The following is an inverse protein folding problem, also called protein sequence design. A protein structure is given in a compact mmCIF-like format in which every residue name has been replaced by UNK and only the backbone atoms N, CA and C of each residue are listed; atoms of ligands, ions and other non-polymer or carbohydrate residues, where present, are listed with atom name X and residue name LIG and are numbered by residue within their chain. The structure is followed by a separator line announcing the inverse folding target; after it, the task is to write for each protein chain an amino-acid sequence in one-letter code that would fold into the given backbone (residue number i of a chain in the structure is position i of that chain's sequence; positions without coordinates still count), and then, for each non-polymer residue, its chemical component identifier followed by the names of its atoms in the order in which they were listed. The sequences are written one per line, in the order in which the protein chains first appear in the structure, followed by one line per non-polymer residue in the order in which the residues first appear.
data_IF_062422179771
#
_entry.id   IF_062422179771
#
_cell.length_a   1.000
_cell.length_b   1.000
_cell.length_c   1.000
_cell.angle_alpha   90.00
_cell.angle_beta   90.00
_cell.angle_gamma   90.00
#
_symmetry.space_group_name_H-M   'P 1'
#
loop_
_entity.id
_entity.type
_entity.pdbx_description
1 polymer ?
#
# COMPACT_ATOMS: atom_id res chain seq x y z
N UNK A 1 29.27 4.82 -6.50
CA UNK A 1 27.93 5.18 -6.99
C UNK A 1 26.63 5.50 -5.97
N UNK A 2 26.52 4.77 -4.88
CA UNK A 2 25.92 4.82 -3.78
C UNK A 2 25.51 6.33 -2.97
N UNK A 3 26.64 6.92 -2.74
CA UNK A 3 27.53 8.06 -1.90
C UNK A 3 26.54 9.58 -2.73
N UNK A 4 26.01 9.48 -4.03
CA UNK A 4 25.63 11.01 -4.92
C UNK A 4 24.32 10.79 -4.36
N UNK A 5 23.61 9.75 -4.39
CA UNK A 5 21.84 10.17 -3.88
C UNK A 5 21.32 10.41 -2.98
N UNK A 6 22.28 10.77 -1.62
CA UNK A 6 22.12 10.97 -0.62
C UNK A 6 22.73 12.83 -0.08
N UNK A 7 22.96 12.97 -1.04
CA UNK A 7 22.72 14.93 -1.67
C UNK A 7 21.53 14.97 -1.77
N UNK A 8 20.87 14.63 -2.35
CA UNK A 8 19.49 15.44 -3.38
C UNK A 8 18.20 15.40 -2.17
N UNK A 9 18.49 14.99 -1.17
CA UNK A 9 17.48 15.07 -0.32
C UNK A 9 17.46 15.92 0.93
N UNK A 10 16.75 16.95 0.39
CA UNK A 10 16.02 18.39 1.59
C UNK A 10 16.42 17.74 2.88
N UNK A 11 16.98 18.37 3.72
CA UNK A 11 17.05 18.17 5.25
C UNK A 11 15.50 18.32 6.01
N UNK A 12 14.86 17.01 5.44
CA UNK A 12 13.35 17.08 5.84
C UNK A 12 12.49 16.16 5.08
N UNK A 13 11.66 15.62 5.28
CA UNK A 13 10.90 14.45 4.50
C UNK A 13 9.27 14.79 5.03
N UNK A 14 8.35 14.78 4.44
CA UNK A 14 6.70 14.73 5.09
C UNK A 14 6.58 13.37 4.66
N UNK A 15 5.82 12.72 5.75
CA UNK A 15 5.01 11.39 5.18
C UNK A 15 3.69 12.10 5.71
N UNK A 16 2.82 11.56 4.42
CA UNK A 16 1.43 11.92 5.04
C UNK A 16 0.69 10.59 4.99
N UNK A 17 0.01 10.39 5.60
CA UNK A 17 -0.97 8.67 5.59
C UNK A 17 -2.47 8.83 5.50
N UNK A 18 -3.19 8.49 4.56
CA UNK A 18 -4.37 8.55 4.45
C UNK A 18 -5.38 7.57 4.41
N UNK A 19 -6.46 6.95 5.39
CA UNK A 19 -7.11 5.73 5.73
C UNK A 19 -8.41 6.18 5.44
N UNK A 20 -9.51 5.51 5.31
CA UNK A 20 -10.78 5.54 5.37
C UNK A 20 -11.61 7.05 6.27
N UNK A 21 -10.78 6.93 7.33
CA UNK A 21 -11.53 7.78 8.21
C UNK A 21 -10.78 8.83 8.84
N UNK A 22 -9.18 8.74 8.24
CA UNK A 22 -8.20 9.81 8.71
C UNK A 22 -7.50 10.40 7.69
N UNK A 23 -6.52 11.52 8.04
CA UNK A 23 -5.38 11.73 7.35
C UNK A 23 -4.42 12.06 8.18
N UNK A 24 -3.60 11.56 8.31
CA UNK A 24 -2.42 12.23 8.94
C UNK A 24 -0.60 12.19 8.27
N UNK A 25 -0.11 12.80 9.23
CA UNK A 25 1.00 13.62 8.59
C UNK A 25 2.19 13.60 9.55
N UNK A 26 3.37 12.49 9.22
CA UNK A 26 4.42 12.76 10.01
C UNK A 26 5.62 13.85 9.69
N UNK A 27 5.96 14.35 10.18
CA UNK A 27 6.67 15.78 9.69
C UNK A 27 8.36 15.15 10.39
N UNK A 28 9.37 14.78 9.86
CA UNK A 28 10.65 14.93 10.51
C UNK A 28 11.33 16.02 10.17
N UNK A 29 11.94 16.87 10.35
CA UNK A 29 13.22 17.97 10.18
C UNK A 29 14.04 17.01 9.80
N UNK A 30 15.06 18.08 9.11
CA UNK A 30 16.27 17.34 8.81
C UNK A 30 17.52 18.10 10.14
N UNK A 31 17.19 18.44 10.73
CA UNK A 31 18.02 18.71 12.51
C UNK A 31 17.81 17.38 13.45
N UNK A 32 19.08 17.25 13.89
CA UNK A 32 19.13 15.98 14.19
C UNK A 32 18.33 16.03 16.25
N UNK A 33 18.38 17.32 16.53
CA UNK A 33 17.25 17.87 17.61
C UNK A 33 15.82 18.04 17.42
N UNK A 34 15.19 17.65 16.25
CA UNK A 34 13.82 18.30 16.47
C UNK A 34 12.96 17.26 16.59
N UNK A 35 12.33 17.39 17.44
CA UNK A 35 11.02 16.09 17.64
C UNK A 35 10.23 16.35 16.80
N UNK A 36 9.62 14.75 16.26
CA UNK A 36 8.96 14.65 14.63
C UNK A 36 7.53 15.18 14.91
N UNK A 37 7.17 15.71 14.38
CA UNK A 37 5.63 16.41 14.40
C UNK A 37 4.75 15.92 14.00
N UNK A 38 3.44 15.16 14.88
CA UNK A 38 2.50 14.68 14.13
C UNK A 38 0.87 15.15 14.14
N UNK A 39 0.51 15.03 12.90
CA UNK A 39 -0.93 15.69 13.09
C UNK A 39 -1.71 14.73 12.42
N UNK A 40 -3.14 14.58 13.06
CA UNK A 40 -3.89 13.73 12.50
C UNK A 40 -5.38 14.52 12.27
N UNK A 41 -6.00 14.06 11.64
CA UNK A 41 -7.85 15.25 10.97
C UNK A 41 -8.80 13.99 11.01
N UNK A 42 -9.92 13.79 10.68
CA UNK A 42 -10.88 12.87 10.85
C UNK A 42 -11.10 13.20 9.15
N UNK A 43 -11.44 12.71 8.42
CA UNK A 43 -11.71 12.28 6.62
C UNK A 43 -13.28 12.35 6.35
N UNK A 44 -13.65 12.84 5.33
CA UNK A 44 -15.31 12.69 4.78
C UNK A 44 -14.94 11.72 4.40
N UNK A 45 -16.55 10.87 4.27
CA UNK A 45 -16.99 9.81 3.52
C UNK A 45 -16.34 9.91 2.03
N UNK A 46 -15.60 9.05 1.45
CA UNK A 46 -14.88 9.18 0.07
C UNK A 46 -16.64 8.69 -0.69
N UNK A 47 -17.32 8.24 -0.76
CA UNK A 47 -17.97 7.76 -1.82
C UNK A 47 -18.73 9.13 -2.36
N UNK A 48 -19.24 10.49 -1.65
CA UNK A 48 -19.68 11.44 -1.85
C UNK A 48 -19.10 12.57 -2.53
N UNK A 49 -17.89 12.40 -1.84
CA UNK A 49 -17.24 13.90 -1.57
C UNK A 49 -16.44 13.61 -3.14
N UNK A 50 -16.16 15.50 -3.15
CA UNK A 50 -15.64 16.17 -4.66
C UNK A 50 -13.91 16.20 -4.13
N UNK A 51 -13.08 15.68 -5.07
CA UNK A 51 -11.99 16.17 -4.57
C UNK A 51 -11.70 17.59 -3.02
N UNK A 52 -12.24 18.79 -4.02
CA UNK A 52 -11.97 20.00 -3.19
C UNK A 52 -12.51 19.78 -1.70
N UNK A 53 -13.97 18.59 -1.27
CA UNK A 53 -14.21 18.33 0.33
C UNK A 53 -13.23 17.27 0.87
N UNK A 54 -12.17 16.74 0.03
CA UNK A 54 -11.00 15.97 0.62
C UNK A 54 -9.91 16.58 0.92
N UNK A 55 -9.84 17.71 -0.11
CA UNK A 55 -8.79 18.46 -0.38
C UNK A 55 -8.61 19.30 1.10
N UNK A 56 -9.40 19.81 1.93
CA UNK A 56 -10.20 20.52 2.92
C UNK A 56 -9.22 19.90 4.23
N UNK A 57 -9.15 18.32 4.54
CA UNK A 57 -9.11 18.21 5.78
C UNK A 57 -6.99 17.58 5.71
N UNK A 58 -6.86 17.25 4.07
CA UNK A 58 -5.72 17.19 3.90
C UNK A 58 -4.77 18.42 4.00
N UNK A 59 -5.12 19.80 3.55
CA UNK A 59 -4.13 20.97 3.83
C UNK A 59 -4.86 21.56 5.13
N UNK A 60 -5.55 21.28 5.62
CA UNK A 60 -5.40 21.51 7.05
C UNK A 60 -4.55 20.62 8.14
N UNK A 61 -4.13 19.57 7.95
CA UNK A 61 -2.90 18.34 8.50
C UNK A 61 -1.90 19.07 8.29
N UNK A 62 -1.84 19.60 6.76
CA UNK A 62 -0.33 19.76 6.03
C UNK A 62 0.24 21.71 6.99
N UNK A 63 -0.83 22.45 7.05
CA UNK A 63 -0.84 23.45 7.51
C UNK A 63 0.01 23.22 8.91
N UNK A 64 -1.14 22.53 9.85
CA UNK A 64 -0.85 22.04 11.27
C UNK A 64 0.57 21.98 11.38
N UNK A 65 0.52 20.89 10.21
CA UNK A 65 2.20 20.69 10.93
C UNK A 65 3.41 21.39 10.39
N UNK A 66 3.39 22.52 9.87
CA UNK A 66 3.96 23.23 9.00
C UNK A 66 4.76 23.08 7.77
N UNK A 67 3.88 22.13 7.11
CA UNK A 67 4.47 21.29 5.51
C UNK A 67 4.69 22.55 4.70
N UNK A 68 5.48 23.52 4.16
CA UNK A 68 5.35 23.96 2.95
C UNK A 68 7.06 23.78 2.18
N UNK A 69 6.73 23.97 0.88
CA UNK A 69 7.76 23.82 0.14
C UNK A 69 8.78 22.57 0.11
N UNK A 70 8.07 21.49 0.36
CA UNK A 70 8.75 20.19 0.79
C UNK A 70 8.19 19.02 0.09
N UNK A 71 9.05 18.17 -0.43
CA UNK A 71 7.99 16.92 -0.88
C UNK A 71 7.84 16.33 0.10
N UNK A 72 6.51 15.56 -0.42
CA UNK A 72 5.58 14.86 0.37
C UNK A 72 5.35 13.37 0.01
N UNK A 73 5.53 12.72 0.96
CA UNK A 73 5.56 10.74 0.38
C UNK A 73 4.24 10.50 0.98
N UNK A 74 3.23 10.08 0.22
CA UNK A 74 1.78 9.61 1.05
C UNK A 74 1.93 8.58 0.61
N UNK A 75 1.34 7.98 1.80
CA UNK A 75 0.89 6.32 2.01
C UNK A 75 -0.64 6.32 1.95
N UNK A 76 -1.34 5.37 1.08
CA UNK A 76 -2.53 4.64 0.97
C UNK A 76 -3.01 3.40 1.83
N UNK A 77 -3.86 3.85 2.53
CA UNK A 77 -4.35 2.31 3.29
C UNK A 77 -4.68 1.34 2.15
N UNK A 78 -4.63 0.09 2.39
CA UNK A 78 -5.05 -0.44 1.68
C UNK A 78 -6.65 -0.91 1.40
N UNK A 79 -7.27 -0.44 2.08
CA UNK A 79 -8.68 -0.23 1.98
C UNK A 79 -9.46 0.19 1.32
N UNK A 80 -8.71 1.70 0.52
CA UNK A 80 -8.90 2.63 -0.12
C UNK A 80 -8.18 2.22 -1.64
N UNK A 81 -7.27 1.29 -2.21
CA UNK A 81 -6.76 0.34 -3.44
C UNK A 81 -7.61 -0.44 -3.63
N UNK A 82 -7.02 -0.89 -5.32
CA UNK A 82 -7.79 -2.17 -5.05
C UNK A 82 -6.60 -2.85 -5.92
N UNK A 83 -5.99 -3.93 -5.50
CA UNK A 83 -5.53 -4.72 -6.32
C UNK A 83 -5.58 -6.29 -7.10
N UNK A 84 -4.86 -6.22 -8.25
CA UNK A 84 -4.90 -7.51 -9.11
C UNK A 84 -4.02 -7.51 -10.06
N UNK A 85 -4.04 -8.57 -10.28
CA UNK A 85 -2.90 -9.36 -11.11
C UNK A 85 -3.27 -9.19 -12.35
N UNK A 86 -2.16 -8.97 -13.32
CA UNK A 86 -2.44 -8.69 -14.82
C UNK A 86 -1.93 -9.42 -15.31
N UNK A 87 -2.28 -11.10 -16.24
CA UNK A 87 -2.32 -11.49 -17.37
C UNK A 87 -1.55 -10.34 -18.56
N UNK A 88 -0.25 -10.24 -19.06
CA UNK A 88 -0.59 -9.49 -20.27
C UNK A 88 -0.68 -10.67 -21.38
N UNK A 89 -1.49 -9.80 -22.53
CA UNK A 89 -1.68 -10.07 -23.86
C UNK A 89 -0.81 -11.46 -24.48
N UNK A 90 -0.96 -12.21 -25.10
CA UNK A 90 0.04 -13.19 -26.20
C UNK A 90 0.93 -11.89 -27.01
N UNK A 91 2.30 -11.92 -27.24
CA UNK A 91 2.94 -11.11 -27.93
C UNK A 91 2.88 -9.91 -27.88
N UNK A 92 2.31 -8.93 -26.75
CA UNK A 92 1.82 -7.70 -26.10
C UNK A 92 3.26 -6.95 -26.26
N UNK A 93 3.55 -6.15 -26.97
CA UNK A 93 4.84 -5.39 -26.59
C UNK A 93 4.45 -3.99 -26.25
N UNK A 94 3.42 -3.74 -26.27
CA UNK A 94 2.83 -1.93 -26.27
C UNK A 94 2.27 -1.63 -25.23
N UNK A 95 2.90 -0.75 -24.78
CA UNK A 95 2.72 -0.06 -23.00
C UNK A 95 0.76 0.31 -23.42
N UNK A 96 0.08 0.35 -24.53
CA UNK A 96 -1.34 0.54 -24.53
C UNK A 96 -1.96 -0.67 -24.81
N UNK A 97 -1.29 -1.56 -25.29
CA UNK A 97 -2.09 -3.05 -24.27
C UNK A 97 -2.18 -3.95 -23.08
N UNK A 98 -1.02 -3.10 -22.75
CA UNK A 98 -0.46 -3.39 -20.78
C UNK A 98 -1.69 -2.79 -20.36
N UNK A 99 -1.97 -1.83 -20.88
CA UNK A 99 -2.99 -0.68 -20.31
C UNK A 99 -4.06 -1.17 -20.26
N UNK A 100 -4.85 -1.52 -21.45
CA UNK A 100 -6.06 -2.34 -22.27
C UNK A 100 -6.35 -3.68 -21.13
N UNK A 101 -5.24 -4.57 -21.05
CA UNK A 101 -5.54 -5.72 -20.19
C UNK A 101 -5.77 -5.28 -18.73
N UNK A 102 -5.14 -4.52 -18.41
CA UNK A 102 -5.48 -3.87 -17.64
C UNK A 102 -6.87 -3.08 -17.08
N UNK A 103 -6.59 -2.55 -17.49
CA UNK A 103 -8.74 -1.93 -17.74
C UNK A 103 -9.71 -2.69 -17.37
N UNK A 104 -9.94 -4.20 -18.75
CA UNK A 104 -10.57 -5.56 -18.62
C UNK A 104 -10.57 -6.37 -17.52
N UNK A 105 -9.26 -6.64 -17.29
CA UNK A 105 -8.71 -7.36 -16.02
C UNK A 105 -9.93 -6.52 -14.75
N UNK A 106 -9.45 -5.27 -14.75
CA UNK A 106 -10.05 -4.13 -13.29
C UNK A 106 -11.67 -4.07 -13.31
N UNK A 107 -12.06 -3.90 -14.67
CA UNK A 107 -13.45 -4.17 -14.55
C UNK A 107 -14.25 -5.15 -14.49
N UNK A 108 -13.44 -6.63 -14.94
CA UNK A 108 -14.27 -8.21 -14.71
C UNK A 108 -14.17 -8.49 -12.99
N UNK A 109 -13.24 -7.50 -12.59
CA UNK A 109 -12.80 -8.11 -10.77
C UNK A 109 -13.97 -6.67 -10.23
N UNK A 110 -14.52 -5.87 -10.38
CA UNK A 110 -14.40 -4.61 -9.47
C UNK A 110 -15.77 -4.36 -9.60
N UNK A 111 -16.45 -4.71 -11.50
CA UNK A 111 -17.58 -4.40 -12.19
C UNK A 111 -17.65 -1.99 -12.02
N UNK A 112 -16.56 -1.83 -12.42
CA UNK A 112 -16.12 -0.39 -11.99
C UNK A 112 -15.69 -0.26 -13.05
N UNK A 113 -16.20 1.03 -14.54
CA UNK A 113 -14.84 1.64 -15.12
C UNK A 113 -13.57 2.09 -14.30
N UNK A 114 -12.65 1.80 -15.21
CA UNK A 114 -11.05 2.07 -14.94
C UNK A 114 -10.71 3.91 -14.71
N UNK A 115 -11.99 4.82 -15.73
CA UNK A 115 -12.23 6.00 -16.07
C UNK A 115 -12.04 6.72 -14.50
N UNK A 116 -12.45 6.52 -13.63
CA UNK A 116 -12.53 7.02 -11.95
C UNK A 116 -11.51 6.47 -11.41
N UNK A 117 -10.52 5.63 -11.97
CA UNK A 117 -9.31 4.93 -11.08
C UNK A 117 -7.91 5.60 -11.45
N UNK A 118 -6.73 5.98 -11.07
CA UNK A 118 -5.70 6.36 -11.10
C UNK A 118 -4.83 5.04 -10.97
N UNK A 119 -4.55 4.27 -11.89
CA UNK A 119 -3.82 2.89 -12.20
C UNK A 119 -2.57 3.29 -12.23
N UNK A 120 -1.75 2.10 -11.28
CA UNK A 120 -0.29 2.24 -11.02
C UNK A 120 0.17 0.55 -11.49
N UNK A 121 0.78 0.28 -12.07
CA UNK A 121 1.53 -1.40 -12.32
C UNK A 121 2.80 -1.38 -12.25
N UNK A 122 3.60 -2.42 -11.99
CA UNK A 122 4.69 -3.22 -12.53
C UNK A 122 4.83 -3.82 -14.39
N UNK A 123 4.61 -2.84 -14.69
CA UNK A 123 4.53 -3.18 -16.28
C UNK A 123 5.18 -4.31 -16.53
N UNK A 124 4.71 -5.61 -17.36
CA UNK A 124 5.42 -6.36 -17.56
C UNK A 124 5.01 -7.00 -18.95
N UNK A 125 5.76 -7.22 -20.19
CA UNK A 125 4.93 -7.88 -21.71
C UNK A 125 5.38 -8.92 -21.63
N UNK A 126 5.73 -9.89 -20.53
CA UNK A 126 5.99 -11.22 -20.54
C UNK A 126 5.76 -12.35 -19.65
N UNK A 127 5.11 -11.40 -18.63
CA UNK A 127 4.74 -12.31 -16.93
C UNK A 127 3.64 -11.40 -16.52
N UNK A 128 2.68 -12.10 -15.84
CA UNK A 128 1.75 -11.66 -14.66
C UNK A 128 2.50 -10.36 -13.68
N UNK A 129 1.63 -9.35 -13.88
CA UNK A 129 2.31 -8.13 -13.21
C UNK A 129 1.28 -7.86 -12.36
N UNK A 130 1.62 -7.09 -11.27
CA UNK A 130 1.23 -6.36 -10.02
C UNK A 130 0.33 -4.90 -10.58
N UNK A 131 -1.00 -4.87 -10.18
CA UNK A 131 -1.34 -3.72 -10.42
C UNK A 131 -2.27 -3.30 -9.79
N UNK A 132 -1.96 -1.56 -9.39
CA UNK A 132 -3.13 -1.27 -8.47
C UNK A 132 -3.69 0.03 -8.32
N UNK A 133 -4.98 0.20 -8.25
CA UNK A 133 -5.91 1.69 -8.41
C UNK A 133 -6.36 2.13 -7.50
N UNK A 134 -5.79 3.10 -7.54
CA UNK A 134 -6.80 4.60 -6.46
C UNK A 134 -8.07 5.32 -6.36
N UNK A 135 -8.76 6.02 -5.83
CA UNK A 135 -9.73 6.54 -6.73
C UNK A 135 -9.59 7.92 -7.09
N UNK A 136 -9.51 7.96 -8.56
CA UNK A 136 -9.45 9.55 -9.31
C UNK A 136 -9.11 10.59 -8.05
N UNK A 137 -10.39 11.20 -7.71
CA UNK A 137 -11.00 12.14 -6.33
C UNK A 137 -9.70 12.06 -5.59
N UNK A 138 -8.81 11.40 -4.79
CA UNK A 138 -8.19 10.97 -3.61
C UNK A 138 -6.88 11.41 -4.61
N UNK A 139 -6.33 11.19 -5.50
CA UNK A 139 -5.03 11.69 -6.13
C UNK A 139 -5.39 13.51 -6.43
N UNK A 140 -6.72 13.47 -7.07
CA UNK A 140 -6.55 15.16 -7.49
C UNK A 140 -7.25 15.84 -6.16
N UNK A 141 -7.65 15.51 -4.75
CA UNK A 141 -7.52 16.29 -3.63
C UNK A 141 -6.27 16.24 -2.89
N UNK A 142 -5.02 15.19 -3.58
CA UNK A 142 -3.96 14.96 -2.70
C UNK A 142 -3.30 16.44 -3.53
N UNK A 143 -3.41 16.73 -4.82
CA UNK A 143 -2.55 17.45 -5.92
C UNK A 143 -3.32 18.67 -5.21
N UNK A 144 -4.27 19.07 -5.57
CA UNK A 144 -4.95 20.08 -4.37
C UNK A 144 -4.41 20.73 -3.21
N UNK A 145 -4.03 20.09 -2.44
CA UNK A 145 -4.04 19.82 -0.84
C UNK A 145 -1.94 20.45 -1.39
N UNK A 146 -1.18 19.80 -2.03
CA UNK A 146 -0.32 19.83 -2.27
C UNK A 146 0.32 20.71 -2.58
N UNK A 147 -0.07 21.44 -3.20
CA UNK A 147 -0.03 22.36 -4.71
C UNK A 147 -0.79 24.22 -3.81
N UNK A 148 -1.86 23.33 -3.20
CA UNK A 148 -1.83 25.31 -1.64
C UNK A 148 -0.82 25.51 -0.57
N UNK A 149 -0.06 24.13 -0.34
CA UNK A 149 1.12 24.17 0.19
C UNK A 149 2.85 24.63 -0.29
N UNK A 150 2.42 25.01 -1.70
CA UNK A 150 3.70 25.17 -3.06
C UNK A 150 4.57 24.07 -2.97
N UNK A 151 4.32 22.50 -2.55
CA UNK A 151 4.91 21.87 -2.02
C UNK A 151 4.98 21.07 -3.34
N UNK A 152 5.70 19.27 -3.35
CA UNK A 152 5.43 18.63 -4.71
C UNK A 152 5.42 17.27 -4.33
N UNK A 153 4.14 16.64 -4.71
CA UNK A 153 3.97 15.23 -4.57
C UNK A 153 4.72 13.99 -4.76
N UNK A 154 5.78 13.82 -3.75
CA UNK A 154 6.89 12.98 -4.07
C UNK A 154 6.75 11.55 -4.63
N UNK A 155 5.74 10.86 -3.88
CA UNK A 155 5.37 9.79 -4.32
C UNK A 155 3.66 9.11 -3.65
N UNK A 156 3.13 8.66 -4.38
CA UNK A 156 1.90 7.83 -3.97
C UNK A 156 1.69 6.21 -4.04
N UNK A 157 1.53 5.73 -2.12
CA UNK A 157 1.66 4.33 -3.06
C UNK A 157 0.99 3.62 -1.74
N UNK A 158 0.41 2.61 -2.21
CA UNK A 158 -0.34 2.04 -1.32
C UNK A 158 0.51 1.46 -0.06
N UNK A 159 -0.29 0.77 1.24
CA UNK A 159 0.92 0.14 1.95
C UNK A 159 1.15 -1.24 1.71
N UNK A 160 0.56 -2.04 0.92
CA UNK A 160 0.75 -3.07 0.37
C UNK A 160 1.75 -2.77 -0.96
N UNK A 161 1.60 -1.92 -1.23
CA UNK A 161 3.08 -1.93 -2.44
C UNK A 161 4.18 -1.61 -2.04
N UNK A 162 4.84 -0.83 -0.72
CA UNK A 162 5.59 -0.52 0.07
C UNK A 162 6.08 -1.96 0.69
N UNK A 163 5.26 -2.44 1.21
CA UNK A 163 5.70 -3.89 1.73
C UNK A 163 6.20 -4.67 1.16
N UNK A 164 5.53 -5.48 -0.42
CA UNK A 164 5.79 -5.95 -1.45
C UNK A 164 6.97 -5.49 -2.01
N UNK A 165 7.29 -4.85 -2.36
CA UNK A 165 8.63 -3.79 -3.15
C UNK A 165 9.89 -3.74 -1.36
N UNK A 166 9.73 -4.02 -0.38
CA UNK A 166 10.94 -3.97 0.69
C UNK A 166 10.81 -5.38 0.99
N UNK A 167 10.39 -6.08 0.59
CA UNK A 167 9.79 -8.12 1.35
C UNK A 167 10.32 -8.78 0.16
N UNK A 168 9.62 -8.14 -1.44
CA UNK A 168 10.00 -9.78 -2.45
C UNK A 168 11.04 -10.38 -2.22
N UNK A 169 12.33 -9.59 -2.21
CA UNK A 169 13.94 -10.20 -1.98
C UNK A 169 14.31 -11.04 -1.01
N UNK A 170 13.62 -11.08 -0.28
CA UNK A 170 13.43 -11.79 1.17
C UNK A 170 12.66 -12.66 1.59
N UNK A 171 11.54 -12.77 0.70
CA UNK A 171 10.60 -14.00 0.64
C UNK A 171 10.99 -15.24 0.24
N UNK A 172 10.79 -16.22 0.96
CA UNK A 172 11.45 -17.52 0.70
C UNK A 172 9.87 -18.01 -0.30
N UNK A 173 10.49 -19.48 -1.02
CA UNK A 173 9.22 -19.59 -2.24
C UNK A 173 7.27 -20.23 -1.00
N UNK A 174 7.87 -20.67 -0.67
CA UNK A 174 6.38 -20.95 0.44
C UNK A 174 5.98 -19.74 1.40
N UNK A 175 6.74 -18.52 1.58
CA UNK A 175 6.24 -17.40 1.77
C UNK A 175 5.21 -16.22 1.16
N UNK A 176 4.34 -15.96 2.57
CA UNK A 176 3.48 -14.75 2.03
C UNK A 176 3.43 -13.72 2.56
N UNK A 177 3.12 -12.47 1.65
CA UNK A 177 3.28 -11.49 2.33
C UNK A 177 2.00 -10.73 2.91
N UNK A 178 1.26 -10.04 3.87
CA UNK A 178 0.74 -9.40 4.26
C UNK A 178 1.04 -7.56 4.70
N UNK A 179 -0.18 -6.62 4.78
CA UNK A 179 -0.41 -5.31 5.55
C UNK A 179 -1.34 -5.69 5.90
N UNK A 180 -1.36 -5.31 7.26
CA UNK A 180 -2.35 -5.10 8.52
C UNK A 180 -2.73 -3.52 8.73
N UNK A 181 -3.66 -3.14 8.23
CA UNK A 181 -4.55 -1.68 8.66
C UNK A 181 -5.20 -1.75 9.55
N UNK A 182 -5.85 -0.48 9.70
CA UNK A 182 -6.93 -0.68 10.93
C UNK A 182 -8.19 -1.30 10.41
N UNK A 183 -8.31 -1.34 9.08
CA UNK A 183 -9.98 -1.66 8.45
C UNK A 183 -9.49 -3.04 7.40
N UNK A 184 -8.46 -3.02 7.02
CA UNK A 184 -8.56 -4.06 6.32
C UNK A 184 -7.00 -4.96 6.61
N UNK A 185 -7.11 -6.64 6.03
CA UNK A 185 -5.93 -7.65 5.98
C UNK A 185 -6.05 -7.43 4.46
N UNK A 186 -4.33 -6.86 3.68
CA UNK A 186 -3.98 -7.68 2.18
C UNK A 186 -3.42 -8.38 2.60
N UNK A 187 -3.70 -10.00 2.02
CA UNK A 187 -3.00 -11.05 1.41
C UNK A 187 -2.40 -10.80 -0.19
N UNK A 188 -0.76 -10.43 0.29
CA UNK A 188 -0.35 -11.45 -0.97
C UNK A 188 0.05 -12.51 -1.59
N UNK A 189 -0.62 -13.59 -2.27
CA UNK A 189 -0.27 -14.56 -2.24
C UNK A 189 0.46 -14.84 -3.16
N UNK A 190 1.94 -15.27 -2.91
CA UNK A 190 3.30 -16.04 -3.24
C UNK A 190 3.08 -17.42 -4.28
N UNK A 191 3.93 -17.29 -5.47
CA UNK A 191 4.29 -18.42 -6.32
C UNK A 191 5.62 -18.15 -6.81
N UNK A 192 6.00 -19.67 -7.06
CA UNK A 192 7.40 -19.41 -7.80
C UNK A 192 8.58 -19.98 -6.73
N UNK A 193 9.67 -20.85 -7.43
CA UNK A 193 10.65 -21.81 -6.55
C UNK A 193 11.62 -20.51 -6.66
N UNK A 194 12.08 -19.62 -7.69
CA UNK A 194 13.46 -19.42 -8.21
C UNK A 194 13.36 -17.84 -7.68
N UNK A 195 12.27 -17.07 -7.56
CA UNK A 195 11.87 -15.59 -7.53
C UNK A 195 10.27 -15.62 -7.20
N UNK A 196 10.25 -14.98 -5.84
CA UNK A 196 8.69 -14.20 -5.47
C UNK A 196 7.71 -14.02 -5.99
N UNK A 197 6.69 -14.26 -6.84
CA UNK A 197 6.20 -14.02 -7.77
C UNK A 197 4.56 -13.45 -6.96
N UNK A 198 3.72 -12.28 -7.33
CA UNK A 198 2.57 -12.42 -6.55
C UNK A 198 1.74 -13.48 -7.80
N UNK A 199 1.18 -14.39 -7.19
CA UNK A 199 0.16 -15.33 -7.88
C UNK A 199 -1.23 -14.30 -7.46
N UNK A 200 -1.62 -13.77 -6.46
CA UNK A 200 -3.32 -13.33 -6.07
C UNK A 200 -2.96 -12.28 -5.02
N UNK A 201 -3.74 -10.98 -4.94
CA UNK A 201 -3.71 -10.50 -4.16
C UNK A 201 -5.04 -9.70 -4.26
N UNK A 202 -5.36 -10.08 -2.17
CA UNK A 202 -6.67 -9.72 -1.67
C UNK A 202 -6.93 -8.84 -0.23
N UNK A 203 -7.71 -8.27 -0.64
CA UNK A 203 -8.00 -6.97 0.32
C UNK A 203 -9.23 -7.48 1.36
N UNK A 204 -8.87 -7.98 2.55
CA UNK A 204 -10.16 -8.37 3.22
C UNK A 204 -10.57 -7.54 4.42
N UNK A 205 -11.81 -7.14 5.22
CA UNK A 205 -12.51 -6.43 5.70
C UNK A 205 -11.69 -7.05 6.92
N UNK A 206 -11.72 -6.11 8.28
CA UNK A 206 -11.47 -6.57 9.62
C UNK A 206 -12.73 -7.33 9.94
N UNK A 207 -12.98 -8.20 11.02
CA UNK A 207 -14.25 -7.64 11.81
C UNK A 207 -14.56 -6.73 12.53
N UNK A 208 -15.57 -6.42 13.09
CA UNK A 208 -15.62 -5.28 13.62
C UNK A 208 -15.36 -6.00 15.63
N UNK A 209 -15.88 -7.31 15.42
CA UNK A 209 -14.90 -8.09 16.90
C UNK A 209 -13.69 -8.35 16.74
N UNK A 210 -12.83 -8.77 17.53
CA UNK A 210 -11.19 -8.62 17.77
C UNK A 210 -11.40 -10.05 16.75
N UNK A 211 -10.60 -9.66 15.43
CA UNK A 211 -9.91 -11.23 14.58
C UNK A 211 -8.93 -11.77 15.22
N UNK A 212 -9.35 -12.50 15.47
CA UNK A 212 -8.69 -13.86 16.66
C UNK A 212 -7.54 -14.56 15.49
N UNK A 213 -6.65 -15.07 15.87
CA UNK A 213 -5.62 -16.40 15.22
C UNK A 213 -6.34 -17.15 14.48
N UNK A 214 -7.01 -17.54 14.80
CA UNK A 214 -8.54 -18.80 14.02
C UNK A 214 -8.66 -17.79 12.68
N UNK A 215 -9.38 -16.68 12.96
CA UNK A 215 -10.01 -16.40 11.80
C UNK A 215 -8.57 -15.60 10.65
N UNK A 216 -7.91 -15.65 11.11
CA UNK A 216 -6.58 -15.47 10.54
C UNK A 216 -6.12 -16.69 9.65
N UNK A 217 -6.16 -17.84 10.49
CA UNK A 217 -5.70 -19.02 9.81
C UNK A 217 -7.17 -19.68 8.34
N UNK A 218 -8.40 -18.98 9.03
CA UNK A 218 -9.40 -19.55 8.11
C UNK A 218 -9.53 -18.90 6.98
N UNK A 219 -8.67 -17.19 6.52
CA UNK A 219 -8.30 -16.28 5.79
C UNK A 219 -7.31 -16.67 4.72
N UNK A 220 -6.25 -17.22 5.10
CA UNK A 220 -5.33 -17.94 4.83
C UNK A 220 -5.85 -19.23 4.26
N UNK A 221 -6.29 -20.15 4.69
CA UNK A 221 -7.07 -21.34 4.07
C UNK A 221 -7.60 -21.22 2.88
N UNK A 222 -9.03 -20.26 2.93
CA UNK A 222 -9.41 -20.03 2.16
C UNK A 222 -9.16 -18.93 0.61
N UNK A 223 -8.15 -18.01 1.20
CA UNK A 223 -7.53 -17.33 -0.07
C UNK A 223 -6.57 -18.98 -0.64
N UNK A 224 -5.92 -19.66 -0.55
CA UNK A 224 -5.21 -21.15 -0.85
C UNK A 224 -6.10 -21.41 -1.61
N UNK A 225 -7.17 -21.53 -1.31
CA UNK A 225 -8.10 -22.80 -1.74
C UNK A 225 -8.73 -21.66 -2.91
N UNK A 226 -9.06 -20.72 -2.65
CA UNK A 226 -9.62 -19.91 -4.02
C UNK A 226 -8.87 -19.12 -5.43
N UNK A 227 -7.63 -19.39 -5.15
CA UNK A 227 -6.50 -18.85 -6.07
C UNK A 227 -5.37 -20.71 -6.56
N UNK A 228 -6.15 -21.31 -5.74
CA UNK A 228 -5.27 -22.83 -6.11
C UNK A 228 -4.04 -22.62 -5.85
N UNK A 229 -3.55 -22.02 -4.60
CA UNK A 229 -2.06 -22.13 -4.55
C UNK A 229 -1.91 -22.86 -3.48
N UNK A 230 -0.38 -23.31 -2.88
CA UNK A 230 -0.21 -23.56 -1.75
C UNK A 230 -0.56 -22.75 -0.74
N UNK A 231 -1.11 -23.29 1.08
CA UNK A 231 -0.90 -22.36 1.99
C UNK A 231 0.59 -22.05 2.52
N UNK A 232 0.73 -21.17 2.99
CA UNK A 232 1.85 -20.73 3.25
C UNK A 232 2.63 -21.06 4.72
N UNK A 233 4.01 -21.17 4.21
CA UNK A 233 4.66 -22.06 5.66
C UNK A 233 5.25 -20.83 6.37
N UNK A 234 5.31 -19.11 5.78
CA UNK A 234 5.83 -18.41 6.69
C UNK A 234 4.83 -17.00 6.11
N UNK A 235 4.07 -16.38 7.20
CA UNK A 235 3.45 -14.80 6.55
C UNK A 235 4.41 -13.77 7.46
N UNK A 236 4.73 -12.97 6.41
CA UNK A 236 5.51 -11.97 6.63
C UNK A 236 4.75 -10.60 6.78
N UNK A 237 4.34 -10.19 7.74
CA UNK A 237 2.64 -8.83 8.32
C UNK A 237 4.11 -7.70 8.53
N UNK A 238 3.37 -6.88 7.65
CA UNK A 238 3.59 -5.39 7.94
C UNK A 238 2.70 -4.32 8.76
N UNK A 239 2.97 -4.38 9.53
CA UNK A 239 1.73 -3.20 10.38
C UNK A 239 2.36 -3.39 11.99
N UNK A 240 1.31 -3.50 12.38
CA UNK A 240 1.57 -3.30 14.09
C UNK A 240 1.19 -4.29 14.83
N UNK A 241 1.92 -5.29 15.21
CA UNK A 241 1.81 -6.61 15.46
C UNK A 241 0.54 -6.43 16.81
N UNK A 242 -0.63 -7.46 16.14
CA UNK A 242 -1.84 -8.02 17.05
C UNK A 242 -1.91 -8.90 17.71
N UNK A 243 -2.36 -8.79 19.21
CA UNK A 243 -2.13 -9.73 19.73
C UNK A 243 -3.19 -10.89 19.91
N UNK A 244 -2.40 -12.01 19.92
CA UNK A 244 -3.04 -13.23 19.59
C UNK A 244 -2.53 -13.94 18.47
N UNK A 245 -1.78 -13.00 17.54
CA UNK A 245 -1.32 -13.76 16.18
C UNK A 245 0.27 -13.93 15.89
N UNK A 246 0.26 -14.21 17.27
CA UNK A 246 2.00 -14.96 17.26
C UNK A 246 2.06 -16.39 16.54
N UNK A 247 2.84 -16.79 16.15
CA UNK A 247 3.52 -18.12 15.29
C UNK A 247 2.60 -19.38 16.19
N UNK A 248 2.67 -19.28 17.48
CA UNK A 248 2.36 -21.02 18.09
C UNK A 248 0.44 -20.97 17.82
N UNK A 249 0.33 -19.36 18.11
CA UNK A 249 -1.45 -19.38 17.85
C UNK A 249 -2.20 -19.82 16.34
N UNK A 250 -1.19 -19.16 15.56
CA UNK A 250 -1.65 -19.54 13.99
C UNK A 250 -1.40 -20.69 13.49
N UNK A 251 0.12 -21.59 13.70
CA UNK A 251 0.24 -22.72 13.48
C UNK A 251 1.38 -22.57 12.50
N UNK A 252 1.82 -21.48 11.67
CA UNK A 252 2.84 -21.18 11.09
C UNK A 252 4.01 -19.80 11.41
N UNK A 253 4.50 -19.73 10.79
CA UNK A 253 5.57 -18.97 11.61
C UNK A 253 5.23 -17.78 10.87
N UNK A 254 5.03 -16.74 11.88
CA UNK A 254 4.60 -15.11 11.76
C UNK A 254 5.79 -14.34 11.64
N UNK A 255 6.13 -13.48 10.95
CA UNK A 255 7.11 -12.45 11.02
C UNK A 255 6.56 -11.30 10.87
N UNK A 256 6.67 -10.35 11.92
CA UNK A 256 6.19 -8.64 12.19
C UNK A 256 7.41 -7.93 11.30
N UNK A 257 6.85 -6.99 10.59
CA UNK A 257 7.80 -6.04 9.94
C UNK A 257 7.12 -4.36 10.19
N UNK A 258 7.74 -4.04 10.71
CA UNK A 258 7.08 -2.43 11.43
C UNK A 258 7.65 -1.10 10.30
N UNK A 259 6.38 -0.30 9.84
CA UNK A 259 6.75 1.10 9.36
C UNK A 259 7.59 1.79 10.08
N UNK A 260 8.58 1.59 9.70
CA UNK A 260 9.81 2.78 10.67
C UNK A 260 11.19 1.92 11.31
N UNK A 261 10.93 1.25 11.87
CA UNK A 261 13.03 0.61 12.05
C UNK A 261 13.70 0.57 10.66
N UNK A 262 14.35 1.40 10.46
CA UNK A 262 15.65 0.97 9.77
C UNK A 262 16.38 -0.39 9.89
N UNK A 263 16.08 -1.44 9.75
CA UNK A 263 17.12 -2.16 9.68
C UNK A 263 18.68 -2.10 10.54
N UNK A 264 19.59 -2.34 11.38
CA UNK A 264 20.16 -1.44 11.29
C UNK A 264 21.92 -2.55 10.76
N UNK A 265 21.27 -3.21 9.88
CA UNK A 265 21.71 -4.32 9.33
C UNK A 265 21.78 -3.77 7.25
N UNK A 266 21.25 -2.23 6.95
CA UNK A 266 21.40 -2.15 6.05
C UNK A 266 22.88 -0.98 5.21
#
# INVERSE_FOLDING_TARGET
MRDRLKRFWPRGHCCLRLSRDAVSVLRVSGSRNSTPVRVAHPMPALVDATPDVLAVPITAVLDTAGVARSPIHVTIDDDLARYFIVTPPANSTRMQDLRAAAGVRFQLLYGESLAHWQLAADWHAVSPFLACAVPQRLHAALQLAVDAQRSCLASVMPDFVTAWNRLRRRLGADAWVATLGDNALTLGLVAGTKTARLAAVRTITLPESTATATWLRDQLTRAALLDNVSPPSALHIHGVPRDGWQADAVGLNVQWHHAGKRDPKQ
#
